data_IF_854883101126
#
_entry.id   IF_854883101126
#
_cell.length_a   1.000
_cell.length_b   1.000
_cell.length_c   1.000
_cell.angle_alpha   90.00
_cell.angle_beta   90.00
_cell.angle_gamma   90.00
#
_symmetry.space_group_name_H-M   'P 1'
#
loop_
_entity.id
_entity.type
_entity.pdbx_description
1 polymer ?
#
# COMPACT_ATOMS: atom_id res chain seq x y z
N UNK A 1 13.49 1.00 -24.88
CA UNK A 1 12.90 0.37 -23.85
C UNK A 1 12.47 1.59 -22.39
N UNK A 2 10.98 1.72 -23.00
CA UNK A 2 10.24 2.39 -21.85
C UNK A 2 8.85 1.71 -21.17
N UNK A 3 8.49 0.82 -22.38
CA UNK A 3 7.48 0.03 -21.64
C UNK A 3 7.13 -0.56 -20.72
N UNK A 4 8.34 -1.86 -20.75
CA UNK A 4 8.32 -2.98 -19.75
C UNK A 4 8.15 -2.27 -18.03
N UNK A 5 8.94 -0.77 -17.96
CA UNK A 5 8.77 -0.55 -16.51
C UNK A 5 7.15 0.28 -16.07
N UNK A 6 6.64 0.61 -16.92
CA UNK A 6 5.19 1.14 -16.61
C UNK A 6 4.40 0.16 -15.96
N UNK A 7 4.44 -1.33 -16.62
CA UNK A 7 3.65 -2.55 -16.67
C UNK A 7 3.71 -3.10 -15.23
N UNK A 8 4.98 -2.96 -15.08
CA UNK A 8 5.58 -3.83 -13.60
C UNK A 8 4.86 -2.63 -12.60
N UNK A 9 4.93 -1.90 -12.28
CA UNK A 9 4.44 -1.06 -11.58
C UNK A 9 3.21 -1.11 -11.37
N UNK A 10 1.69 -1.58 -12.30
CA UNK A 10 0.46 -2.33 -12.25
C UNK A 10 0.41 -3.15 -11.85
N UNK A 11 1.51 -3.96 -12.44
CA UNK A 11 1.20 -5.67 -12.05
C UNK A 11 1.79 -5.75 -10.50
N UNK A 12 2.51 -4.73 -9.87
CA UNK A 12 2.76 -4.81 -7.84
C UNK A 12 1.48 -4.59 -7.51
N UNK A 13 0.77 -3.63 -8.19
CA UNK A 13 -0.61 -4.07 -7.69
C UNK A 13 -1.54 -5.17 -7.49
N UNK A 14 -1.28 -6.05 -8.01
CA UNK A 14 -1.59 -7.09 -8.74
C UNK A 14 -1.26 -8.93 -7.99
N UNK A 15 -0.03 -8.50 -7.64
CA UNK A 15 0.76 -9.27 -6.91
C UNK A 15 -0.04 -9.24 -5.53
N UNK A 16 -0.35 -10.67 -4.83
CA UNK A 16 -0.56 -10.18 -3.68
C UNK A 16 0.28 -9.34 -2.56
N UNK A 17 -0.66 -8.48 -2.13
CA UNK A 17 0.45 -7.13 -1.87
C UNK A 17 0.95 -7.56 -0.49
N UNK A 18 2.55 -7.60 -0.34
CA UNK A 18 3.46 -8.10 0.50
C UNK A 18 3.15 -6.99 1.86
N UNK A 19 3.41 -7.84 2.82
CA UNK A 19 3.13 -6.55 4.46
C UNK A 19 4.06 -5.45 3.94
N UNK A 20 5.04 -5.79 3.14
CA UNK A 20 6.16 -4.16 3.59
C UNK A 20 5.64 -3.27 2.07
N UNK A 21 4.56 -3.47 1.29
CA UNK A 21 4.26 -2.93 0.46
C UNK A 21 2.59 -2.08 0.56
N UNK A 22 2.13 -2.65 1.14
CA UNK A 22 0.74 -2.28 2.43
C UNK A 22 1.38 -1.23 3.07
N UNK A 23 2.25 -1.36 3.87
CA UNK A 23 2.52 -0.24 4.71
C UNK A 23 3.51 1.14 3.87
N UNK A 24 3.76 0.66 2.77
CA UNK A 24 4.56 1.96 2.08
C UNK A 24 3.57 2.72 1.36
N UNK A 25 2.68 1.85 0.81
CA UNK A 25 0.92 2.41 0.29
C UNK A 25 0.24 3.18 1.53
N UNK A 26 0.38 2.96 2.52
CA UNK A 26 -0.56 3.48 3.17
C UNK A 26 0.37 4.97 3.73
N UNK A 27 1.40 4.46 3.84
CA UNK A 27 2.37 6.10 4.58
C UNK A 27 2.44 6.80 3.24
N UNK A 28 2.41 6.65 2.13
CA UNK A 28 1.91 7.85 1.06
C UNK A 28 0.60 8.48 0.81
N UNK A 29 0.32 6.81 0.91
CA UNK A 29 -1.36 7.68 0.67
C UNK A 29 -1.60 8.70 2.10
N UNK A 30 -1.13 8.59 3.24
CA UNK A 30 -0.70 9.98 4.00
C UNK A 30 -0.55 10.75 3.81
N UNK A 31 0.58 10.81 2.97
CA UNK A 31 1.63 11.90 2.68
C UNK A 31 0.89 12.88 1.75
N UNK A 32 0.52 12.44 0.86
CA UNK A 32 -0.61 12.52 -0.70
C UNK A 32 -1.68 13.15 -0.24
N UNK A 33 -2.22 12.93 0.88
CA UNK A 33 -3.61 13.50 1.81
C UNK A 33 -4.92 13.11 0.46
N UNK A 34 -4.69 11.81 0.24
CA UNK A 34 -5.68 10.83 -0.76
C UNK A 34 -6.77 10.53 0.56
N UNK A 35 -7.69 10.28 -0.54
CA UNK A 35 -9.27 9.88 0.08
C UNK A 35 -9.24 9.32 1.40
N UNK A 36 -10.05 9.66 2.01
CA UNK A 36 -9.99 9.33 3.42
C UNK A 36 -10.73 7.59 3.62
N UNK A 37 -11.49 7.46 2.61
CA UNK A 37 -11.93 6.12 2.34
C UNK A 37 -10.76 5.53 1.29
N UNK A 38 -9.50 5.63 1.06
CA UNK A 38 -8.89 4.66 0.56
C UNK A 38 -7.85 4.54 1.60
N UNK A 39 -7.65 5.20 2.76
CA UNK A 39 -6.79 5.41 3.72
C UNK A 39 -7.41 4.16 4.56
N UNK A 40 -8.98 4.06 4.88
CA UNK A 40 -9.67 3.64 5.53
C UNK A 40 -9.47 1.93 5.44
N UNK A 41 -9.61 1.88 3.68
CA UNK A 41 -9.19 0.66 3.02
C UNK A 41 -8.13 -0.07 3.84
N UNK A 42 -6.96 1.00 3.75
CA UNK A 42 -5.76 0.40 4.23
C UNK A 42 -5.48 -0.06 5.21
N UNK A 43 -6.11 0.51 6.10
CA UNK A 43 -5.89 0.48 8.02
C UNK A 43 -6.70 -0.78 7.95
N UNK A 44 -7.91 -1.33 7.41
CA UNK A 44 -8.67 -2.55 7.56
C UNK A 44 -7.77 -3.43 7.35
N UNK A 45 -7.04 -3.40 6.02
CA UNK A 45 -6.48 -4.30 5.17
C UNK A 45 -4.71 -4.97 6.49
N UNK A 46 -4.24 -3.68 6.75
CA UNK A 46 -3.24 -3.64 7.99
C UNK A 46 -3.85 -4.22 9.23
N UNK A 47 -4.72 -4.28 9.67
CA UNK A 47 -5.40 -4.69 10.79
C UNK A 47 -5.95 -6.35 11.08
N UNK A 48 -6.17 -6.42 9.77
CA UNK A 48 -6.54 -7.68 9.45
C UNK A 48 -4.97 -8.71 9.12
N UNK A 49 -3.90 -8.25 8.88
CA UNK A 49 -2.91 -8.72 9.25
C UNK A 49 -1.97 -8.85 10.36
N UNK A 50 -2.69 -7.92 11.47
CA UNK A 50 -1.89 -7.83 12.66
C UNK A 50 -0.65 -6.92 12.29
N UNK A 51 -0.38 -5.99 11.48
CA UNK A 51 0.85 -5.50 11.05
C UNK A 51 1.03 -3.86 12.00
N UNK A 52 0.25 -3.93 12.60
CA UNK A 52 -0.33 -2.24 13.73
C UNK A 52 1.20 -2.52 13.78
N UNK A 53 1.74 -3.26 14.59
CA UNK A 53 3.06 -2.89 15.00
C UNK A 53 4.52 -2.79 14.34
N UNK A 54 4.09 -2.75 13.16
CA UNK A 54 4.78 -1.81 12.37
C UNK A 54 4.72 -0.63 11.86
N UNK A 55 3.64 -0.03 11.80
CA UNK A 55 2.96 1.46 12.00
C UNK A 55 4.11 2.69 12.83
N UNK A 56 4.21 1.83 14.19
CA UNK A 56 4.62 2.58 15.48
C UNK A 56 6.32 2.72 16.05
N UNK A 57 6.64 1.58 15.01
CA UNK A 57 8.37 1.63 15.25
C UNK A 57 9.32 2.45 13.84
#
# INVERSE_FOLDING_TARGET
MVAARQLSDKASLLRPLKDEHLLEVYREAKRMNLSHEFIELLEDAIEMRQLEHRLKA
#
